data_IF_174130896273
#
_entry.id   IF_174130896273
#
_cell.length_a   1.000
_cell.length_b   1.000
_cell.length_c   1.000
_cell.angle_alpha   90.00
_cell.angle_beta   90.00
_cell.angle_gamma   90.00
#
_symmetry.space_group_name_H-M   'P 1'
#
loop_
_entity.id
_entity.type
_entity.pdbx_description
1 polymer ?
#
# COMPACT_ATOMS: atom_id res chain seq x y z
N UNK A 1 -10.04 25.99 1.39
CA UNK A 1 -9.12 25.38 0.12
C UNK A 1 -8.13 25.39 0.16
N UNK A 2 -6.96 25.45 0.84
CA UNK A 2 -5.44 25.79 0.86
C UNK A 2 -5.46 23.94 1.39
N UNK A 3 -6.08 23.50 2.42
CA UNK A 3 -6.03 22.19 2.60
C UNK A 3 -6.35 21.03 1.43
N UNK A 4 -7.53 21.15 0.26
CA UNK A 4 -7.90 20.61 -1.06
C UNK A 4 -6.68 20.76 -1.73
N UNK A 5 -5.95 22.23 -1.85
CA UNK A 5 -5.23 22.13 -2.78
C UNK A 5 -3.88 21.13 -2.61
N UNK A 6 -3.48 21.76 -1.53
CA UNK A 6 -2.19 20.74 -1.07
C UNK A 6 -2.54 19.14 -0.41
N UNK A 7 -3.67 18.72 -0.85
CA UNK A 7 -3.76 17.47 -0.78
C UNK A 7 -4.11 16.64 -1.93
N UNK A 8 -4.22 17.40 -2.96
CA UNK A 8 -4.36 16.83 -4.43
C UNK A 8 -2.98 17.34 -4.84
N UNK A 9 -2.15 18.05 -4.75
CA UNK A 9 -0.98 17.83 -4.95
C UNK A 9 -0.07 16.84 -4.55
N UNK A 10 -0.28 16.69 -3.24
CA UNK A 10 0.11 15.37 -2.22
C UNK A 10 -0.42 14.19 -3.24
N UNK A 11 -1.31 13.88 -3.73
CA UNK A 11 -1.88 12.72 -4.11
C UNK A 11 -1.56 12.34 -5.38
N UNK A 12 -1.40 13.86 -6.29
CA UNK A 12 -0.69 13.57 -7.35
C UNK A 12 1.06 13.32 -7.74
N UNK A 13 1.31 13.77 -6.82
CA UNK A 13 2.72 13.17 -6.29
C UNK A 13 3.03 12.35 -6.30
N UNK A 14 2.54 11.74 -5.23
CA UNK A 14 2.70 10.27 -4.72
C UNK A 14 2.07 9.40 -6.11
N UNK A 15 1.08 9.35 -6.66
CA UNK A 15 0.41 8.69 -7.48
C UNK A 15 1.78 8.66 -8.98
N UNK A 16 1.95 10.13 -9.36
CA UNK A 16 3.08 10.08 -10.70
C UNK A 16 4.39 8.93 -9.77
N UNK A 17 4.48 9.33 -8.60
CA UNK A 17 5.80 8.14 -7.73
C UNK A 17 5.45 6.85 -7.98
N UNK A 18 4.55 6.54 -7.55
CA UNK A 18 4.20 4.82 -7.81
C UNK A 18 3.93 4.47 -9.76
N UNK A 19 3.48 5.11 -10.04
CA UNK A 19 3.78 5.52 -11.61
C UNK A 19 5.01 5.34 -12.32
N UNK A 20 6.08 5.93 -12.02
CA UNK A 20 7.51 5.89 -12.15
C UNK A 20 8.06 4.57 -11.78
N UNK A 21 7.87 4.14 -10.42
CA UNK A 21 8.50 3.26 -10.11
C UNK A 21 7.85 1.95 -10.97
N UNK A 22 6.53 1.85 -11.13
CA UNK A 22 6.02 0.57 -12.47
C UNK A 22 6.80 1.31 -13.81
N UNK A 23 7.08 2.35 -14.02
CA UNK A 23 7.53 2.29 -15.34
C UNK A 23 9.14 1.78 -15.58
N UNK A 24 9.69 2.40 -13.88
CA UNK A 24 11.29 1.93 -13.82
C UNK A 24 11.48 -0.01 -13.72
N UNK A 25 10.48 -0.85 -13.40
CA UNK A 25 10.63 -1.55 -12.88
C UNK A 25 10.60 -3.12 -14.09
N UNK A 26 10.17 -2.65 -15.18
CA UNK A 26 10.01 -3.33 -16.68
C UNK A 26 11.75 -3.19 -16.66
N UNK A 27 13.07 -2.74 -16.64
CA UNK A 27 14.21 -2.43 -17.19
C UNK A 27 14.81 -3.10 -16.05
N UNK A 28 14.41 -3.06 -14.75
CA UNK A 28 15.53 -3.72 -13.14
C UNK A 28 15.56 -4.95 -13.40
N UNK A 29 16.45 -5.52 -12.73
CA UNK A 29 16.87 -6.96 -12.82
C UNK A 29 16.03 -7.60 -11.89
N UNK A 30 15.49 -8.74 -11.80
CA UNK A 30 14.23 -9.27 -11.16
C UNK A 30 14.32 -9.56 -10.09
N UNK A 31 13.54 -8.98 -8.89
CA UNK A 31 13.82 -9.43 -7.51
C UNK A 31 13.83 -11.10 -7.33
N UNK A 32 14.61 -11.52 -6.93
CA UNK A 32 14.28 -12.79 -6.09
C UNK A 32 15.26 -14.00 -7.06
N UNK A 33 15.92 -13.09 -8.33
CA UNK A 33 16.43 -13.61 -9.29
C UNK A 33 17.90 -12.99 -9.23
N UNK A 34 18.33 -11.80 -8.78
CA UNK A 34 19.38 -11.01 -8.93
C UNK A 34 19.77 -10.96 -7.46
N UNK A 35 21.14 -11.01 -7.16
CA UNK A 35 21.83 -10.10 -5.33
C UNK A 35 21.29 -9.25 -4.97
N UNK A 36 20.85 -9.05 -3.86
CA UNK A 36 19.98 -7.77 -3.01
C UNK A 36 21.04 -6.59 -3.33
N UNK A 37 22.37 -6.76 -3.79
CA UNK A 37 23.39 -5.27 -3.30
C UNK A 37 23.02 -4.80 -5.42
N UNK A 38 23.25 -5.93 -6.46
CA UNK A 38 22.64 -5.54 -7.73
C UNK A 38 21.50 -4.59 -8.10
N UNK A 39 20.59 -5.47 -7.51
CA UNK A 39 19.27 -4.90 -7.40
C UNK A 39 18.74 -3.24 -7.28
N UNK A 40 19.34 -3.27 -5.42
CA UNK A 40 19.64 -1.77 -4.85
C UNK A 40 20.32 -0.80 -5.89
N UNK A 41 21.50 -1.48 -6.39
CA UNK A 41 22.12 -0.26 -7.63
C UNK A 41 21.66 -0.22 -8.47
N UNK A 42 20.68 -0.72 -8.96
CA UNK A 42 20.51 -0.19 -10.26
C UNK A 42 18.71 0.29 -9.85
N UNK A 43 18.40 0.05 -8.89
CA UNK A 43 17.19 1.09 -8.54
C UNK A 43 17.43 2.79 -8.33
N UNK A 44 18.44 2.73 -7.72
CA UNK A 44 19.31 3.74 -7.25
C UNK A 44 19.88 4.53 -8.20
N UNK A 45 20.26 3.48 -9.54
CA UNK A 45 20.98 4.20 -10.40
C UNK A 45 19.46 4.89 -11.64
N UNK A 46 18.48 4.25 -11.65
CA UNK A 46 17.71 4.82 -12.90
C UNK A 46 17.16 5.95 -12.29
N UNK A 47 17.46 6.75 -13.05
CA UNK A 47 16.58 8.53 -12.63
C UNK A 47 15.03 8.59 -12.80
N UNK A 48 14.41 7.14 -13.11
CA UNK A 48 13.07 7.02 -13.32
C UNK A 48 12.64 6.58 -11.68
N UNK A 49 13.06 5.69 -11.29
CA UNK A 49 13.06 5.40 -9.96
C UNK A 49 13.42 6.43 -8.99
N UNK A 50 14.73 6.81 -8.84
CA UNK A 50 14.72 8.01 -8.17
C UNK A 50 13.78 9.59 -8.24
N UNK A 51 13.13 9.82 -9.85
CA UNK A 51 12.32 10.64 -9.79
C UNK A 51 11.20 10.17 -8.85
N UNK A 52 10.88 9.08 -9.02
CA UNK A 52 9.47 8.23 -8.26
C UNK A 52 9.60 8.34 -6.63
N UNK A 53 10.75 7.50 -6.42
CA UNK A 53 10.68 8.64 -4.98
C UNK A 53 11.02 9.50 -4.29
N UNK A 54 11.59 10.65 -5.03
CA UNK A 54 11.65 11.77 -4.85
C UNK A 54 10.37 12.21 -4.76
N UNK A 55 9.30 12.24 -5.95
CA UNK A 55 7.83 12.45 -6.24
C UNK A 55 7.24 12.30 -4.93
N UNK A 56 7.35 10.94 -4.70
CA UNK A 56 6.74 10.17 -3.34
C UNK A 56 6.56 10.65 -2.21
N UNK A 57 8.10 11.34 -1.87
CA UNK A 57 8.39 11.63 -0.62
C UNK A 57 7.82 12.94 -0.43
N UNK A 58 8.59 13.80 -1.22
CA UNK A 58 7.83 15.19 -1.70
C UNK A 58 6.32 15.19 -1.64
N UNK A 59 5.51 14.45 -2.08
CA UNK A 59 4.39 13.99 -2.04
C UNK A 59 3.33 13.60 -0.68
N UNK A 60 4.55 12.96 0.27
CA UNK A 60 4.32 12.23 1.73
C UNK A 60 3.87 13.38 2.54
N UNK A 61 5.38 14.09 2.72
CA UNK A 61 5.67 15.61 3.39
C UNK A 61 4.13 16.72 3.23
N UNK A 62 3.94 16.85 1.92
CA UNK A 62 2.56 17.25 1.69
C UNK A 62 1.36 16.83 2.70
N UNK A 63 1.16 15.93 2.09
CA UNK A 63 0.23 14.54 2.87
C UNK A 63 0.42 15.12 4.34
N UNK A 64 1.48 15.03 4.89
CA UNK A 64 1.55 15.02 6.63
C UNK A 64 1.20 16.78 6.80
N UNK A 65 1.88 17.88 6.40
CA UNK A 65 1.38 18.97 6.06
C UNK A 65 -0.66 19.48 5.98
N UNK A 66 -0.71 18.69 5.29
CA UNK A 66 -2.40 18.30 4.84
C UNK A 66 -3.14 18.20 6.23
N UNK A 67 -2.90 17.35 6.83
CA UNK A 67 -2.99 16.24 7.68
C UNK A 67 -3.19 17.58 9.07
N UNK A 68 -2.33 18.17 9.08
CA UNK A 68 -2.15 19.29 10.02
C UNK A 68 -2.66 20.61 10.07
N UNK A 69 -2.90 20.83 8.57
CA UNK A 69 -3.85 22.11 8.48
C UNK A 69 -4.60 21.82 8.39
N UNK A 70 -5.77 20.14 8.55
CA UNK A 70 -7.37 20.31 8.14
C UNK A 70 -7.68 18.76 8.65
N UNK A 71 -8.92 18.62 8.46
CA UNK A 71 -9.60 17.35 9.04
C UNK A 71 -8.65 16.26 8.29
N UNK A 72 -8.69 14.96 9.10
CA UNK A 72 -8.17 13.94 8.21
C UNK A 72 -9.45 13.42 7.71
N UNK A 73 -10.43 13.61 8.07
CA UNK A 73 -11.70 12.87 7.26
C UNK A 73 -11.91 14.25 5.86
N UNK A 74 -11.66 15.00 5.54
CA UNK A 74 -11.55 15.72 4.31
C UNK A 74 -10.22 15.43 3.71
N UNK A 75 -9.36 14.77 3.80
CA UNK A 75 -7.69 14.28 3.20
C UNK A 75 -8.02 13.45 2.95
N UNK A 76 -8.32 12.59 3.35
CA UNK A 76 -8.45 10.72 3.17
C UNK A 76 -9.50 10.71 2.12
N UNK A 77 -10.37 11.25 1.74
CA UNK A 77 -11.53 10.68 0.18
C UNK A 77 -10.94 11.27 -0.79
N UNK A 78 -9.97 12.45 -0.70
CA UNK A 78 -8.90 12.62 -1.52
C UNK A 78 -7.63 12.47 -1.97
N UNK A 79 -7.36 11.77 -0.96
CA UNK A 79 -6.11 10.97 -1.19
C UNK A 79 -6.47 9.52 -2.05
N UNK A 80 -7.71 8.97 -1.31
CA UNK A 80 -8.00 8.19 -2.57
C UNK A 80 -8.45 7.86 -3.46
N UNK A 81 -8.89 9.55 -3.81
CA UNK A 81 -9.44 9.76 -5.26
C UNK A 81 -7.97 9.70 -6.19
N UNK A 82 -7.20 9.85 -6.07
CA UNK A 82 -5.82 10.02 -6.29
C UNK A 82 -5.31 8.27 -6.66
N UNK A 83 -5.81 7.47 -6.22
CA UNK A 83 -5.02 6.02 -5.95
C UNK A 83 -5.86 5.62 -7.66
N UNK A 84 -7.42 5.89 -8.23
CA UNK A 84 -7.93 5.99 -9.28
C UNK A 84 -7.32 6.60 -9.88
N UNK A 85 -6.72 8.01 -9.76
CA UNK A 85 -5.58 8.49 -10.78
C UNK A 85 -4.35 7.30 -11.39
N UNK A 86 -4.03 6.96 -10.03
CA UNK A 86 -2.72 5.49 -10.97
C UNK A 86 -3.37 4.80 -11.74
N UNK A 87 -4.43 4.01 -11.51
CA UNK A 87 -5.49 3.09 -12.32
C UNK A 87 -5.47 3.44 -13.39
N UNK A 88 -6.19 5.16 -14.05
CA UNK A 88 -6.09 5.66 -15.29
C UNK A 88 -4.76 5.93 -15.61
N UNK A 89 -3.77 6.68 -14.95
CA UNK A 89 -2.59 6.24 -15.63
C UNK A 89 -1.79 5.08 -16.04
N UNK A 90 -2.27 3.75 -15.64
CA UNK A 90 -1.88 2.60 -15.67
C UNK A 90 -2.09 2.21 -17.13
N UNK A 91 -4.08 2.33 -17.26
CA UNK A 91 -4.78 1.95 -18.41
C UNK A 91 -3.97 2.96 -19.61
N UNK A 92 -3.64 3.52 -19.23
CA UNK A 92 -3.63 5.21 -20.95
C UNK A 92 -2.57 5.07 -20.90
N UNK A 93 -1.34 4.79 -19.91
CA UNK A 93 -0.07 5.23 -20.26
C UNK A 93 0.93 3.85 -20.40
N UNK A 94 0.26 2.84 -19.96
CA UNK A 94 1.34 1.52 -19.57
C UNK A 94 0.55 0.54 -20.22
N UNK A 95 -0.62 0.99 -21.26
CA UNK A 95 -1.62 0.34 -21.58
C UNK A 95 -2.16 -1.24 -21.28
N UNK A 96 -2.14 -1.11 -19.66
CA UNK A 96 -2.84 -1.93 -19.06
C UNK A 96 -4.16 -2.66 -19.59
N UNK A 97 -5.01 -3.64 -19.80
CA UNK A 97 -6.23 -3.66 -20.58
C UNK A 97 -6.45 -4.44 -18.95
N UNK A 98 -7.97 -3.40 -18.61
CA UNK A 98 -8.94 -3.69 -17.36
C UNK A 98 -10.32 -3.73 -18.31
N UNK A 99 -10.64 -4.92 -17.91
CA UNK A 99 -11.79 -5.60 -17.80
C UNK A 99 -13.40 -4.77 -17.01
N UNK A 100 -14.85 -4.60 -17.31
CA UNK A 100 -15.52 -3.94 -16.88
C UNK A 100 -15.69 -4.38 -15.10
N UNK A 101 -15.56 -6.17 -15.04
CA UNK A 101 -15.15 -6.71 -13.75
C UNK A 101 -14.08 -6.12 -12.68
N UNK A 102 -12.54 -5.73 -13.33
CA UNK A 102 -11.79 -5.34 -12.88
C UNK A 102 -11.86 -3.80 -12.09
N UNK A 103 -12.56 -2.54 -13.02
CA UNK A 103 -12.62 -1.06 -12.92
C UNK A 103 -13.80 -2.05 -11.70
N UNK A 104 -15.00 -2.57 -11.50
CA UNK A 104 -15.69 -2.45 -10.91
C UNK A 104 -14.85 -3.01 -8.96
N UNK A 105 -14.26 -3.95 -9.01
CA UNK A 105 -13.10 -4.19 -8.16
C UNK A 105 -12.48 -3.23 -7.77
N UNK A 106 -11.55 -2.72 -8.13
CA UNK A 106 -10.86 -1.26 -7.99
C UNK A 106 -11.85 0.09 -7.36
N UNK A 107 -13.27 0.19 -8.50
CA UNK A 107 -14.01 1.20 -7.41
C UNK A 107 -14.28 0.42 -5.92
N UNK A 108 -14.49 -0.54 -5.69
CA UNK A 108 -15.26 -1.19 -4.59
C UNK A 108 -14.36 -1.05 -3.48
N UNK A 109 -12.36 -1.50 -3.95
CA UNK A 109 -11.53 -1.37 -3.21
C UNK A 109 -11.21 -0.01 -2.57
N UNK A 110 -11.45 0.73 -3.57
CA UNK A 110 -11.02 2.42 -3.20
C UNK A 110 -11.91 3.03 -2.26
N UNK A 111 -13.51 2.95 -2.50
CA UNK A 111 -14.54 3.04 -1.81
C UNK A 111 -14.49 2.12 -0.50
N UNK A 112 -13.87 0.97 -0.17
CA UNK A 112 -13.62 0.61 1.22
C UNK A 112 -12.39 1.16 1.66
N UNK A 113 -11.63 1.53 1.20
CA UNK A 113 -10.33 2.25 2.06
C UNK A 113 -10.89 3.46 2.15
N UNK A 114 -11.74 4.22 1.64
CA UNK A 114 -11.76 5.69 1.82
C UNK A 114 -12.99 5.24 3.20
N UNK A 115 -13.82 4.38 3.37
CA UNK A 115 -14.84 4.00 4.44
C UNK A 115 -13.66 4.06 5.51
N UNK A 116 -12.67 3.31 5.16
CA UNK A 116 -12.02 2.75 6.22
C UNK A 116 -10.91 4.29 6.95
N UNK A 117 -10.68 4.91 6.28
CA UNK A 117 -9.86 6.11 6.55
C UNK A 117 -10.50 6.92 7.01
N UNK A 118 -11.74 7.27 6.97
CA UNK A 118 -12.42 8.31 6.86
C UNK A 118 -12.67 7.75 8.66
N UNK A 119 -12.63 7.07 9.02
CA UNK A 119 -13.36 6.35 10.54
C UNK A 119 -11.91 6.35 11.29
N UNK A 120 -10.54 6.52 10.73
CA UNK A 120 -9.45 7.07 11.47
C UNK A 120 -9.67 8.22 12.21
N UNK A 121 -10.27 8.28 12.86
CA UNK A 121 -10.22 9.44 13.99
C UNK A 121 -9.32 9.15 15.43
N UNK A 122 -8.63 10.43 15.49
CA UNK A 122 -7.30 10.15 16.34
C UNK A 122 -7.81 9.52 17.81
N UNK A 123 -8.40 8.64 17.87
CA UNK A 123 -8.19 7.78 19.41
C UNK A 123 -6.94 7.76 19.62
N UNK A 124 -6.79 8.83 21.29
CA UNK A 124 -5.44 8.93 21.97
C UNK A 124 -5.24 7.53 22.72
N UNK A 125 -4.48 6.90 22.43
CA UNK A 125 -4.83 5.49 22.75
C UNK A 125 -3.08 6.03 23.38
N UNK A 126 -3.32 5.91 24.82
CA UNK A 126 -2.05 6.21 26.04
C UNK A 126 -1.30 4.84 25.84
N UNK A 127 -1.89 3.66 25.84
CA UNK A 127 -1.33 2.45 25.95
C UNK A 127 -1.17 1.06 25.23
N UNK A 128 -0.67 0.06 24.55
CA UNK A 128 -0.88 -0.68 23.94
C UNK A 128 -0.33 -1.81 24.04
N UNK A 129 -0.84 -3.11 24.40
CA UNK A 129 -0.76 -4.54 24.60
C UNK A 129 0.48 -5.14 23.82
N UNK A 130 2.11 -4.81 24.10
CA UNK A 130 2.88 -5.57 23.48
C UNK A 130 2.88 -6.96 22.78
N UNK A 131 2.38 -8.01 23.95
CA UNK A 131 2.02 -9.32 23.58
C UNK A 131 1.24 -9.44 22.53
N UNK A 132 0.12 -8.68 22.79
CA UNK A 132 -1.05 -8.89 21.08
C UNK A 132 -0.15 -8.21 20.09
N UNK A 133 0.59 -6.89 20.04
CA UNK A 133 1.57 -6.22 19.07
C UNK A 133 2.42 -7.83 18.76
N UNK A 134 3.05 -8.07 19.33
CA UNK A 134 4.32 -9.09 18.76
C UNK A 134 3.74 -10.47 18.44
N UNK A 135 2.34 -10.75 18.79
CA UNK A 135 1.35 -11.97 18.65
C UNK A 135 0.65 -11.04 16.66
N UNK A 136 0.35 -10.68 16.89
CA UNK A 136 -0.15 -10.22 15.64
C UNK A 136 1.03 -10.31 14.70
N UNK A 137 2.44 -9.39 14.65
CA UNK A 137 3.20 -9.62 14.01
C UNK A 137 3.49 -10.87 13.49
N UNK A 138 3.80 -11.65 14.46
CA UNK A 138 3.75 -12.55 14.02
C UNK A 138 2.74 -13.65 13.29
N UNK A 139 1.97 -13.70 13.30
CA UNK A 139 0.12 -14.25 12.38
C UNK A 139 0.57 -13.27 10.94
N UNK A 140 1.04 -12.12 11.05
CA UNK A 140 1.25 -10.94 9.81
C UNK A 140 2.57 -11.74 9.06
N UNK A 141 3.48 -12.10 9.68
CA UNK A 141 4.82 -12.31 9.15
C UNK A 141 4.80 -14.07 8.29
N UNK A 142 3.88 -14.90 9.37
CA UNK A 142 3.58 -16.16 9.26
C UNK A 142 2.72 -16.00 7.90
N UNK A 143 1.49 -15.50 7.66
CA UNK A 143 0.73 -15.13 6.58
C UNK A 143 1.26 -14.60 5.57
N UNK A 144 2.67 -13.68 5.47
CA UNK A 144 3.27 -13.68 4.55
C UNK A 144 4.01 -14.37 3.88
N UNK A 145 5.03 -14.94 4.43
CA UNK A 145 6.04 -16.29 4.68
C UNK A 145 5.13 -17.99 3.91
N UNK A 146 3.69 -17.81 4.05
CA UNK A 146 3.05 -18.51 3.26
C UNK A 146 2.72 -18.11 2.06
N UNK A 147 2.01 -16.87 1.99
CA UNK A 147 1.89 -16.56 0.53
C UNK A 147 2.94 -16.28 -0.03
N UNK A 148 3.95 -15.90 0.14
CA UNK A 148 5.51 -15.91 -0.79
C UNK A 148 5.73 -17.61 -1.07
N UNK A 149 5.13 -18.64 -0.02
CA UNK A 149 5.30 -19.74 -0.85
C UNK A 149 4.65 -20.20 -1.69
N UNK A 150 3.12 -20.19 -1.69
CA UNK A 150 2.00 -20.26 -2.37
C UNK A 150 2.27 -19.89 -3.56
N UNK A 151 2.85 -18.54 -3.66
CA UNK A 151 3.02 -17.55 -4.83
C UNK A 151 4.40 -18.61 -5.88
N UNK A 152 5.32 -19.26 -5.36
CA UNK A 152 6.02 -19.68 -6.07
C UNK A 152 5.38 -21.24 -7.10
N UNK A 153 4.32 -21.42 -6.86
CA UNK A 153 2.87 -21.75 -7.79
C UNK A 153 1.86 -20.89 -8.20
N UNK A 154 1.91 -19.93 -8.29
CA UNK A 154 0.34 -19.26 -8.30
C UNK A 154 0.64 -19.44 -10.21
N UNK A 155 -0.66 -19.19 -10.59
CA UNK A 155 -1.01 -18.58 -11.74
C UNK A 155 -1.14 -16.77 -11.73
N UNK A 156 -1.36 -16.84 -11.15
CA UNK A 156 -1.71 -15.08 -10.89
C UNK A 156 -0.69 -14.47 -9.72
N UNK A 157 1.16 -14.27 -9.70
CA UNK A 157 1.84 -13.77 -8.47
C UNK A 157 2.36 -12.33 -8.52
N UNK A 158 1.13 -11.29 -9.60
CA UNK A 158 0.92 -10.36 -9.05
C UNK A 158 0.42 -9.86 -7.59
N UNK A 159 -0.99 -11.18 -7.32
CA UNK A 159 -1.94 -11.21 -6.53
C UNK A 159 -1.57 -11.14 -5.59
N UNK A 160 -0.95 -12.42 -5.13
CA UNK A 160 -0.20 -12.39 -3.88
C UNK A 160 0.74 -11.51 -3.14
N UNK A 161 1.75 -11.28 -4.43
CA UNK A 161 2.59 -10.41 -3.88
C UNK A 161 2.18 -8.63 -3.63
N UNK A 162 0.68 -8.32 -4.14
CA UNK A 162 0.24 -7.13 -3.46
C UNK A 162 -0.19 -7.52 -2.28
N UNK A 163 -0.71 -8.73 -1.70
CA UNK A 163 -0.73 -8.95 -0.59
C UNK A 163 0.05 -8.99 0.20
N UNK A 164 1.13 -9.68 0.25
CA UNK A 164 2.42 -9.44 1.18
C UNK A 164 2.66 -8.07 1.17
N UNK A 165 3.01 -7.31 0.31
CA UNK A 165 3.29 -5.72 -0.05
C UNK A 165 2.69 -5.19 1.38
N UNK A 166 0.88 -5.48 1.04
CA UNK A 166 -0.04 -4.44 2.40
C UNK A 166 0.52 -5.08 3.09
N UNK A 167 0.31 -6.59 3.60
CA UNK A 167 1.01 -6.63 5.24
C UNK A 167 1.84 -6.31 5.71
N UNK A 168 3.21 -5.89 4.63
CA UNK A 168 4.39 -5.37 5.27
C UNK A 168 3.83 -3.69 5.84
N UNK A 169 3.30 -3.19 4.81
CA UNK A 169 3.16 -1.54 5.18
C UNK A 169 1.98 -1.49 6.10
N UNK A 170 1.23 -2.44 5.71
CA UNK A 170 0.34 -2.72 7.30
C UNK A 170 1.06 -3.07 8.77
N UNK A 171 2.36 -3.49 8.53
CA UNK A 171 3.00 -4.12 9.66
C UNK A 171 3.60 -2.66 10.14
N UNK A 172 4.08 -2.33 9.11
CA UNK A 172 4.70 -1.13 9.00
C UNK A 172 4.02 0.32 9.84
N UNK A 173 2.80 0.75 9.45
CA UNK A 173 1.56 1.51 9.46
C UNK A 173 1.72 0.90 11.69
N UNK A 174 1.30 -0.19 11.66
CA UNK A 174 0.88 -0.64 13.06
C UNK A 174 2.24 0.04 14.43
N UNK A 175 3.53 -0.65 13.61
CA UNK A 175 4.72 -0.40 14.25
C UNK A 175 4.81 1.19 14.46
N UNK A 176 4.88 2.17 13.71
CA UNK A 176 4.52 3.62 13.49
C UNK A 176 3.48 4.09 14.41
N UNK A 177 2.08 2.93 14.81
CA UNK A 177 1.20 3.72 15.91
C UNK A 177 1.92 3.57 17.47
N UNK A 178 2.47 2.19 17.28
CA UNK A 178 3.11 1.84 18.69
C UNK A 178 3.88 2.48 19.03
N UNK A 179 4.79 2.85 18.01
CA UNK A 179 6.03 4.05 17.89
C UNK A 179 5.62 5.43 18.82
N UNK A 180 4.46 5.95 17.91
CA UNK A 180 4.07 7.44 18.19
C UNK A 180 3.63 7.49 19.87
N UNK A 181 2.61 5.59 20.11
CA UNK A 181 2.00 5.59 21.80
C UNK A 181 3.59 5.88 22.72
N UNK A 182 4.55 4.78 22.08
CA UNK A 182 5.44 4.42 23.15
C UNK A 182 6.22 6.16 23.32
N UNK A 183 6.26 7.14 22.56
CA UNK A 183 7.57 8.22 22.48
C UNK A 183 6.16 9.10 22.77
N UNK A 184 4.87 9.20 22.86
CA UNK A 184 3.96 10.62 23.77
C UNK A 184 3.99 10.48 25.68
N UNK A 185 5.43 9.97 25.40
CA UNK A 185 5.35 10.10 26.92
C UNK A 185 6.17 11.73 27.57
N UNK A 186 5.99 12.14 29.03
CA UNK A 186 6.42 13.75 29.33
C UNK A 186 7.70 13.69 28.91
N UNK A 187 8.21 14.49 27.99
CA UNK A 187 9.97 14.96 27.69
C UNK A 187 10.46 14.21 26.62
N UNK A 188 9.75 13.38 25.89
CA UNK A 188 10.41 12.92 25.11
C UNK A 188 9.47 13.39 23.21
N UNK A 189 10.16 14.33 22.81
CA UNK A 189 9.50 14.42 21.07
C UNK A 189 10.00 13.63 20.46
N UNK A 190 9.34 13.35 18.96
CA UNK A 190 9.66 12.48 18.03
C UNK A 190 11.22 12.86 17.35
N UNK A 191 11.20 14.51 17.99
CA UNK A 191 12.81 15.23 17.13
C UNK A 191 13.72 15.01 18.27
N UNK A 192 13.73 14.14 19.50
CA UNK A 192 15.24 13.46 19.83
C UNK A 192 15.64 12.50 19.24
N UNK A 193 16.80 13.19 19.12
CA UNK A 193 18.07 11.77 18.31
C UNK A 193 17.43 10.53 19.00
N UNK A 194 17.77 10.62 20.25
CA UNK A 194 16.90 9.13 21.06
C UNK A 194 16.14 7.87 19.85
N UNK A 195 15.21 9.13 19.52
CA UNK A 195 14.10 7.64 18.67
C UNK A 195 15.03 6.85 17.74
N UNK A 196 15.98 7.79 17.17
CA UNK A 196 16.89 6.74 16.28
C UNK A 196 17.63 5.48 16.45
N UNK A 197 17.71 5.52 17.79
CA UNK A 197 17.79 4.20 18.47
C UNK A 197 16.89 3.22 18.84
N UNK A 198 15.77 3.45 19.03
CA UNK A 198 14.59 3.30 19.27
C UNK A 198 14.60 1.78 18.08
N UNK A 199 14.40 0.67 18.82
CA UNK A 199 14.34 -1.13 17.74
C UNK A 199 13.16 -1.11 17.60
N UNK A 200 11.94 0.04 18.09
CA UNK A 200 11.11 -0.20 17.13
C UNK A 200 10.90 1.04 15.79
N UNK A 201 11.76 1.96 15.72
CA UNK A 201 12.32 2.84 14.69
C UNK A 201 12.70 1.92 13.47
N UNK A 202 13.39 1.03 13.78
CA UNK A 202 13.86 -0.37 12.87
C UNK A 202 13.11 -0.79 12.61
N UNK A 203 12.34 -1.48 13.12
CA UNK A 203 11.41 -2.34 13.00
C UNK A 203 9.85 -1.47 11.84
N UNK A 204 9.86 -0.15 12.24
CA UNK A 204 9.40 -0.03 11.13
C UNK A 204 9.97 0.51 9.39
N UNK A 205 10.82 0.83 9.81
CA UNK A 205 11.74 1.27 8.47
C UNK A 205 12.12 -0.33 7.51
N UNK A 206 12.26 -1.46 8.38
CA UNK A 206 12.81 -2.58 7.93
C UNK A 206 11.17 -2.83 6.92
N UNK A 207 9.96 -2.83 7.71
CA UNK A 207 8.51 -3.40 6.73
C UNK A 207 8.36 -2.44 6.21
N UNK A 208 8.97 -1.21 6.02
CA UNK A 208 8.40 -0.22 4.23
C UNK A 208 9.41 -0.50 3.14
N UNK A 209 11.16 -0.84 3.84
CA UNK A 209 11.92 -0.83 3.20
C UNK A 209 11.59 -3.00 1.97
N UNK A 210 11.04 -3.59 2.87
CA UNK A 210 10.75 -4.85 2.93
C UNK A 210 9.47 -4.88 1.65
N UNK A 211 8.30 -3.92 2.19
CA UNK A 211 7.22 -4.07 1.38
C UNK A 211 7.66 -2.77 -0.06
N UNK A 212 8.34 -2.06 0.10
CA UNK A 212 8.55 -1.55 -1.22
C UNK A 212 9.60 -2.06 -1.96
N UNK A 213 10.68 -3.18 -1.47
CA UNK A 213 10.97 -4.08 -2.28
C UNK A 213 10.16 -5.33 -3.06
N UNK A 214 9.25 -5.77 -2.02
CA UNK A 214 8.22 -7.02 -2.38
C UNK A 214 7.57 -5.85 -3.37
N UNK A 215 7.43 -4.34 -3.67
CA UNK A 215 6.04 -3.47 -4.28
C UNK A 215 7.34 -3.90 -5.35
N UNK A 216 7.88 -3.33 -5.72
CA UNK A 216 9.04 -3.39 -6.98
C UNK A 216 8.85 -4.96 -7.75
N UNK A 217 9.18 -5.92 -6.86
CA UNK A 217 8.96 -7.56 -7.54
C UNK A 217 7.37 -7.53 -8.04
N UNK A 218 6.69 -7.04 -7.16
CA UNK A 218 4.63 -6.74 -7.72
C UNK A 218 4.75 -6.31 -9.52
N UNK A 219 5.12 -4.85 -9.39
CA UNK A 219 5.35 -4.30 -10.32
C UNK A 219 6.02 -4.90 -11.38
N UNK A 220 7.17 -5.74 -10.96
CA UNK A 220 7.79 -6.63 -12.34
C UNK A 220 7.11 -7.92 -12.63
N UNK A 221 5.93 -8.03 -12.20
CA UNK A 221 5.27 -9.36 -12.20
C UNK A 221 3.71 -9.20 -12.79
N UNK A 222 3.70 -8.16 -12.69
CA UNK A 222 1.62 -7.65 -12.63
C UNK A 222 1.50 -6.17 -13.06
N UNK A 223 0.38 -5.64 -13.26
CA UNK A 223 -0.19 -4.47 -13.63
C UNK A 223 -0.59 -3.65 -11.97
N UNK A 224 -0.14 -2.57 -12.62
CA UNK A 224 -0.22 -1.87 -11.68
C UNK A 224 -1.62 -1.67 -10.61
N UNK A 225 -2.74 -1.36 -12.00
CA UNK A 225 -4.21 -1.46 -11.62
C UNK A 225 -4.86 -2.32 -11.00
N UNK A 226 -3.82 -3.46 -11.03
CA UNK A 226 -4.47 -4.48 -9.96
C UNK A 226 -4.05 -4.57 -8.37
N UNK A 227 -2.22 -4.68 -8.66
CA UNK A 227 -1.44 -4.61 -7.32
C UNK A 227 -1.67 -3.08 -6.72
N UNK A 228 -1.94 -2.19 -6.63
CA UNK A 228 -1.77 -1.15 -5.96
C UNK A 228 -3.02 -1.01 -4.78
N UNK A 229 -4.16 -1.31 -5.92
CA UNK A 229 -5.67 -1.42 -4.60
C UNK A 229 -5.35 -2.54 -3.68
N UNK A 230 -5.23 -3.43 -4.55
CA UNK A 230 -4.78 -4.75 -3.52
C UNK A 230 -3.83 -4.40 -2.58
N UNK A 231 -2.74 -4.08 -2.18
CA UNK A 231 -1.82 -3.70 -1.28
C UNK A 231 -2.44 -3.09 0.06
N UNK A 232 -3.27 -1.90 -0.86
CA UNK A 232 -4.36 -0.54 0.04
C UNK A 232 -5.00 -0.85 0.66
N UNK A 233 -5.91 -2.24 0.06
CA UNK A 233 -6.73 -2.69 0.95
C UNK A 233 -6.37 -3.52 1.87
N UNK A 234 -5.37 -4.52 1.68
CA UNK A 234 -4.62 -5.22 3.07
C UNK A 234 -3.75 -4.57 3.86
N UNK A 235 -3.44 -3.61 3.63
CA UNK A 235 -2.65 -3.05 4.55
C UNK A 235 -3.66 -2.21 5.53
N UNK A 236 -4.55 -1.62 4.86
CA UNK A 236 -6.04 -0.73 5.76
C UNK A 236 -6.16 -2.16 6.60
N UNK A 237 -6.70 -3.07 5.95
CA UNK A 237 -7.18 -4.38 6.58
C UNK A 237 -6.79 -4.74 7.67
N UNK A 238 -5.47 -5.28 7.88
CA UNK A 238 -4.53 -5.30 8.90
C UNK A 238 -4.48 -4.30 10.28
N UNK A 239 -4.25 -3.37 9.37
CA UNK A 239 -3.94 -1.81 10.41
C UNK A 239 -4.96 -1.71 11.14
N UNK A 240 -6.16 -1.77 10.40
CA UNK A 240 -8.08 -1.99 11.26
C UNK A 240 -7.81 -3.13 12.49
N UNK A 241 -7.32 -4.30 11.97
CA UNK A 241 -7.40 -5.21 12.79
C UNK A 241 -6.47 -5.12 14.58
N UNK A 242 -5.75 -4.60 14.16
CA UNK A 242 -4.49 -4.45 15.11
C UNK A 242 -5.63 -3.24 16.02
N UNK A 243 -5.84 -1.73 15.31
CA UNK A 243 -6.63 -0.74 16.24
C UNK A 243 -7.52 -1.69 16.86
N UNK A 244 -7.96 -2.48 17.05
CA UNK A 244 -9.08 -3.47 17.72
C UNK A 244 -8.68 -4.37 18.59
N UNK A 245 -7.56 -5.34 18.25
CA UNK A 245 -6.81 -6.05 18.93
C UNK A 245 -5.73 -5.48 19.68
N UNK A 246 -5.16 -4.65 19.47
CA UNK A 246 -3.23 -4.27 20.19
C UNK A 246 -3.95 -2.96 20.87
N UNK A 247 -4.96 -2.02 20.05
CA UNK A 247 -5.18 -0.97 20.62
C UNK A 247 -6.60 -0.77 21.12
N UNK A 248 -7.49 -1.88 21.25
CA UNK A 248 -8.80 -2.17 21.70
C UNK A 248 -9.43 -0.77 21.68
N UNK A 249 -9.55 -0.65 20.14
CA UNK A 249 -10.39 0.54 18.94
C UNK A 249 -11.51 -0.20 18.97
N UNK A 250 -12.55 0.57 19.39
CA UNK A 250 -14.15 -0.08 18.51
C UNK A 250 -14.50 0.24 17.24
N UNK A 251 -15.01 -1.11 16.56
CA UNK A 251 -15.25 -0.98 15.16
C UNK A 251 -16.56 -0.98 14.98
N UNK A 252 -16.85 0.26 14.34
CA UNK A 252 -17.71 0.87 13.95
C UNK A 252 -18.00 0.39 12.59
N UNK A 253 -19.56 0.67 12.43
CA UNK A 253 -20.19 -0.09 11.43
C UNK A 253 -19.70 0.37 9.70
N UNK A 254 -19.04 1.66 9.75
CA UNK A 254 -18.63 2.00 8.53
C UNK A 254 -17.35 1.28 8.10
N UNK A 255 -16.18 1.05 9.03
CA UNK A 255 -15.28 0.18 9.36
C UNK A 255 -15.41 -1.18 8.94
N UNK A 256 -16.95 -1.78 9.16
CA UNK A 256 -17.28 -2.96 9.10
C UNK A 256 -17.86 -2.84 7.51
N UNK A 257 -18.48 -2.62 7.01
CA UNK A 257 -18.68 -2.04 5.35
C UNK A 257 -17.71 -1.92 4.80
N UNK A 258 -15.94 -0.86 5.05
CA UNK A 258 -15.26 -0.93 4.29
C UNK A 258 -14.23 -2.39 4.29
N UNK A 259 -14.26 -2.91 5.24
CA UNK A 259 -13.60 -4.39 5.13
C UNK A 259 -14.45 -4.99 3.76
N UNK A 260 -15.66 -5.46 4.04
CA UNK A 260 -16.62 -6.15 3.20
C UNK A 260 -16.38 -5.35 2.02
N UNK A 261 -16.09 -4.21 1.32
CA UNK A 261 -16.16 -3.63 0.17
C UNK A 261 -14.72 -4.02 -0.16
N UNK A 262 -14.11 -3.71 0.85
CA UNK A 262 -12.17 -4.17 0.23
C UNK A 262 -12.15 -6.02 -0.48
N UNK A 263 -12.88 -6.97 0.57
CA UNK A 263 -12.86 -8.13 0.36
C UNK A 263 -13.75 -8.55 -0.97
N UNK A 264 -14.72 -7.77 -1.25
CA UNK A 264 -15.55 -8.02 -2.55
C UNK A 264 -14.77 -7.50 -3.26
N UNK A 265 -14.56 -6.07 -3.52
CA UNK A 265 -13.43 -5.64 -4.57
C UNK A 265 -12.29 -6.73 -4.67
N UNK A 266 -11.58 -6.96 -4.29
CA UNK A 266 -9.95 -8.39 -4.39
C UNK A 266 -11.17 -9.38 -5.00
N UNK A 267 -12.10 -9.89 -4.61
CA UNK A 267 -12.22 -11.17 -5.23
C UNK A 267 -12.69 -10.62 -6.63
N UNK A 268 -13.12 -9.50 -6.68
CA UNK A 268 -13.79 -9.55 -8.47
C UNK A 268 -12.50 -9.06 -9.37
N UNK A 269 -11.04 -8.75 -8.42
CA UNK A 269 -10.14 -8.35 -9.05
C UNK A 269 -9.44 -10.08 -9.55
N UNK A 270 -10.07 -10.92 -9.14
CA UNK A 270 -9.06 -11.88 -9.06
C UNK A 270 -10.05 -13.00 -10.39
N UNK A 271 -11.40 -12.29 -10.56
CA UNK A 271 -12.03 -12.75 -11.81
C UNK A 271 -11.68 -12.28 -13.55
N UNK A 272 -10.42 -12.61 -13.64
CA UNK A 272 -9.98 -12.59 -15.26
C UNK A 272 -10.85 -12.56 -15.76
N UNK A 273 -11.26 -12.77 -16.93
CA UNK A 273 -12.54 -12.76 -18.13
C UNK A 273 -11.48 -14.15 -18.50
N UNK A 274 -11.95 -15.15 -19.00
CA UNK A 274 -11.25 -15.56 -20.24
C UNK A 274 -10.80 -15.34 -21.30
N UNK A 275 -9.65 -14.59 -21.32
CA UNK A 275 -8.74 -13.90 -22.61
C UNK A 275 -9.63 -13.69 -23.98
N UNK A 276 -10.90 -13.54 -24.26
CA UNK A 276 -10.98 -13.11 -25.41
C UNK A 276 -10.31 -14.13 -26.25
N UNK A 277 -10.58 -15.36 -26.85
CA UNK A 277 -9.45 -16.18 -28.02
C UNK A 277 -9.05 -14.98 -28.59
N UNK A 278 -8.23 -15.61 -29.58
CA UNK A 278 -7.67 -14.92 -30.85
C UNK A 278 -8.74 -15.39 -31.59
N UNK A 279 -8.88 -14.56 -32.72
CA UNK A 279 -9.80 -14.60 -33.76
C UNK A 279 -9.38 -15.59 -34.21
N UNK A 280 -9.83 -17.15 -34.79
CA UNK A 280 -9.50 -18.20 -35.57
C UNK A 280 -8.47 -17.51 -36.59
N UNK A 281 -7.62 -17.66 -37.17
CA UNK A 281 -6.67 -17.53 -38.15
C UNK A 281 -7.65 -18.34 -39.39
N UNK A 282 -8.73 -17.54 -39.83
CA UNK A 282 -9.43 -18.21 -40.92
C UNK A 282 -8.43 -19.23 -41.68
N UNK A 283 -8.66 -20.42 -41.92
CA UNK A 283 -8.15 -21.20 -43.67
C UNK A 283 -8.30 -19.98 -44.64
N UNK A 284 -7.41 -19.94 -45.24
CA UNK A 284 -7.21 -18.55 -46.68
C UNK A 284 -6.70 -16.97 -46.55
N UNK A 285 -5.69 -16.74 -46.76
CA UNK A 285 -5.48 -15.40 -46.87
C UNK A 285 -4.29 -15.14 -46.52
#
# INVERSE_FOLDING_TARGET
MLVVLTTLVATLLIQLGYFMWKVSADGQPQIGSAPALVVAKALVTDWRWMLGFASTSVGWVLFVQATALGDISLVQPLMSAGDLLLVVLAVVFLNERMVRVEWAGVLLTVLGAVALAMEAEGSQVTAFDGMRLAVLLGVTLLLGAALLLANRRSRQPEVLLALVVGLCFGAGSILTKALTVASAGPGQSIMTWAVLLNPLLLAVVLANVAGLALLQAAFQRGRASVVVPLQLAMANAITVLAGVVVFAEHITLLRGFGIVLIVVGTTLLQFKPASVAPLPVGPNG
#
